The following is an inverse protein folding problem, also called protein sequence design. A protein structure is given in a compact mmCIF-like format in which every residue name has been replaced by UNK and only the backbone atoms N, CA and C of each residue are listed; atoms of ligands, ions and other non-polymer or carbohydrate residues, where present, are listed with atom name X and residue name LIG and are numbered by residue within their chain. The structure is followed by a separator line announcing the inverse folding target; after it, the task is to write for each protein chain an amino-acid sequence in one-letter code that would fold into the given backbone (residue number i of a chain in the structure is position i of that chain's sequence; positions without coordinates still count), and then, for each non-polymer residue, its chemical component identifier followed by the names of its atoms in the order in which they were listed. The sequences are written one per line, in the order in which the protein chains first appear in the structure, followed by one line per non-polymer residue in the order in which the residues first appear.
data_IF_251711586896
#
_entry.id   IF_251711586896
#
_cell.length_a   1.000
_cell.length_b   1.000
_cell.length_c   1.000
_cell.angle_alpha   90.00
_cell.angle_beta   90.00
_cell.angle_gamma   90.00
#
_symmetry.space_group_name_H-M   'P 1'
#
loop_
_entity.id
_entity.type
_entity.pdbx_description
1 polymer ?
#
# COMPACT_ATOMS: atom_id res chain seq x y z
N UNK A 1 -6.79 13.18 -8.74
CA UNK A 1 -7.23 14.70 -8.08
C UNK A 1 -5.17 14.94 -7.66
N UNK A 2 -4.84 15.76 -8.45
CA UNK A 2 -3.44 16.53 -7.75
C UNK A 2 -3.70 17.35 -6.86
N UNK A 3 -3.20 17.30 -5.81
CA UNK A 3 -3.35 18.22 -4.14
C UNK A 3 -2.05 19.15 -4.42
N UNK A 4 -2.05 19.98 -4.32
CA UNK A 4 -0.58 20.81 -4.86
C UNK A 4 -0.19 21.02 -3.29
N UNK A 5 1.25 21.15 -3.08
CA UNK A 5 1.97 21.34 -2.02
C UNK A 5 1.76 22.05 -0.76
N UNK A 6 1.16 23.19 -0.97
CA UNK A 6 0.57 23.93 0.27
C UNK A 6 -0.71 23.37 0.79
N UNK A 7 -1.90 22.80 0.04
CA UNK A 7 -2.90 21.78 0.82
C UNK A 7 -2.59 20.24 1.34
N UNK A 8 -1.54 20.09 0.54
CA UNK A 8 -0.70 18.89 1.07
C UNK A 8 0.00 18.56 3.08
N UNK A 9 0.51 19.86 3.09
CA UNK A 9 0.70 20.13 4.35
C UNK A 9 -0.14 20.61 5.20
N UNK A 10 -1.14 21.51 4.73
CA UNK A 10 -2.43 21.72 5.06
C UNK A 10 -3.22 20.48 5.89
N UNK A 11 -3.80 19.28 4.90
CA UNK A 11 -4.10 18.24 5.53
C UNK A 11 -3.45 17.46 6.33
N UNK A 12 -2.27 16.91 5.53
CA UNK A 12 -1.61 15.63 6.37
C UNK A 12 -0.24 16.24 7.19
N UNK A 13 -0.06 17.39 7.23
CA UNK A 13 1.17 18.08 7.81
C UNK A 13 2.11 17.32 7.02
N UNK A 14 2.56 16.77 6.15
CA UNK A 14 3.86 16.97 5.43
C UNK A 14 3.62 17.52 4.09
N UNK A 15 4.79 17.46 2.88
CA UNK A 15 4.51 17.85 1.76
C UNK A 15 5.12 16.23 1.23
N UNK A 16 5.02 15.09 1.46
CA UNK A 16 5.06 13.89 0.93
C UNK A 16 3.96 13.64 -0.15
N UNK A 17 4.42 13.10 -0.95
CA UNK A 17 3.25 12.53 -2.26
C UNK A 17 2.85 11.47 -1.70
N UNK A 18 1.65 11.28 -1.77
CA UNK A 18 0.90 10.17 -1.28
C UNK A 18 1.15 8.84 -2.02
N UNK A 19 1.56 7.69 -0.99
CA UNK A 19 1.32 6.47 -2.25
C UNK A 19 0.31 6.28 -3.28
N UNK A 20 0.36 5.82 -4.04
CA UNK A 20 -0.38 5.44 -4.84
C UNK A 20 -1.01 3.91 -4.37
N UNK A 21 -2.42 3.76 -3.72
CA UNK A 21 -3.04 2.68 -3.46
C UNK A 21 -3.48 1.89 -4.67
N UNK A 22 -3.06 0.56 -5.28
CA UNK A 22 -3.54 -0.51 -5.69
C UNK A 22 -4.83 -1.65 -5.14
N UNK A 23 -5.62 -1.64 -5.94
CA UNK A 23 -6.53 -2.97 -5.09
C UNK A 23 -6.42 -3.87 -6.26
N UNK A 24 -6.40 -5.27 -5.86
CA UNK A 24 -6.72 -6.69 -6.57
C UNK A 24 -7.80 -7.20 -5.60
N UNK A 25 -8.32 -8.02 -6.15
CA UNK A 25 -9.76 -8.79 -6.07
C UNK A 25 -9.73 -9.76 -7.04
N UNK A 26 -10.56 -11.12 -5.82
CA UNK A 26 -10.41 -12.52 -6.59
C UNK A 26 -11.92 -12.72 -5.46
N UNK A 27 -13.47 -12.33 -6.19
CA UNK A 27 -14.58 -12.65 -5.46
C UNK A 27 -14.33 -11.58 -4.52
N UNK A 28 -15.07 -12.26 -3.12
CA UNK A 28 -14.99 -11.61 -2.03
C UNK A 28 -13.83 -11.40 -1.44
N UNK A 29 -12.56 -12.07 -1.71
CA UNK A 29 -11.01 -11.65 -1.24
C UNK A 29 -10.52 -10.21 -1.85
N UNK A 30 -10.10 -9.31 -1.11
CA UNK A 30 -9.99 -8.02 -1.77
C UNK A 30 -8.75 -7.70 -0.84
N UNK A 31 -7.56 -7.24 -1.80
CA UNK A 31 -6.32 -6.80 -0.98
C UNK A 31 -5.88 -5.02 -1.31
N UNK A 32 -5.49 -4.31 -0.11
CA UNK A 32 -4.97 -3.06 -1.26
C UNK A 32 -3.53 -3.32 -0.85
N UNK A 33 -3.06 -2.92 -1.79
CA UNK A 33 -1.33 -2.62 -2.06
C UNK A 33 -0.37 -1.17 -2.05
N UNK A 34 0.32 -0.68 -1.69
CA UNK A 34 1.03 1.03 -1.73
C UNK A 34 2.25 0.79 -1.33
N UNK A 35 3.11 1.03 -2.06
CA UNK A 35 4.54 1.27 -1.53
C UNK A 35 5.14 0.14 -1.24
N UNK A 36 5.30 -1.07 -1.79
CA UNK A 36 5.60 -2.31 -2.14
C UNK A 36 5.17 -3.13 -1.12
N UNK A 37 3.76 -3.29 -0.53
CA UNK A 37 3.60 -3.58 0.50
C UNK A 37 1.81 -3.44 1.04
N UNK A 38 1.10 -4.80 1.51
CA UNK A 38 0.22 -4.84 1.92
C UNK A 38 -0.62 -4.61 2.65
N UNK A 39 -0.85 -3.52 2.39
CA UNK A 39 -1.88 -2.62 3.58
C UNK A 39 -3.23 -3.02 4.31
N UNK A 40 -3.69 -3.63 3.75
CA UNK A 40 -4.91 -4.15 3.99
C UNK A 40 -5.22 -5.56 3.07
N UNK A 41 -6.18 -6.64 3.39
CA UNK A 41 -6.66 -7.33 3.39
C UNK A 41 -7.83 -7.87 3.78
N UNK A 42 -8.93 -7.70 3.00
CA UNK A 42 -10.58 -7.78 3.37
C UNK A 42 -11.06 -9.15 2.80
N UNK A 43 -11.63 -9.73 3.43
CA UNK A 43 -13.19 -10.78 3.01
C UNK A 43 -14.66 -10.10 3.31
N UNK A 44 -15.06 -10.31 2.26
CA UNK A 44 -16.59 -9.86 2.18
C UNK A 44 -16.77 -8.11 3.02
N UNK A 45 -15.77 -7.46 2.42
CA UNK A 45 -15.88 -6.23 2.69
C UNK A 45 -14.99 -5.62 4.05
N UNK A 46 -14.76 -7.02 5.03
CA UNK A 46 -14.56 -7.00 6.54
C UNK A 46 -13.12 -7.19 6.29
N UNK A 47 -12.14 -6.30 7.04
CA UNK A 47 -10.80 -6.20 7.17
C UNK A 47 -10.25 -7.07 7.56
N UNK A 48 -9.41 -8.37 7.53
CA UNK A 48 -9.22 -9.47 8.22
C UNK A 48 -7.63 -9.38 8.85
N UNK A 49 -6.55 -8.47 7.71
CA UNK A 49 -5.43 -9.01 7.76
C UNK A 49 -5.05 -6.89 7.55
N UNK A 50 -4.27 -6.48 8.72
CA UNK A 50 -3.61 -5.59 7.99
C UNK A 50 -1.73 -5.51 8.38
N UNK A 51 -1.77 -4.83 7.74
CA UNK A 51 -0.19 -4.54 7.46
C UNK A 51 0.85 -5.52 7.22
N UNK A 52 0.78 -6.17 6.42
CA UNK A 52 2.41 -7.23 5.97
C UNK A 52 3.18 -6.44 4.78
N UNK A 53 4.42 -5.92 5.49
CA UNK A 53 5.49 -5.27 5.63
C UNK A 53 6.64 -5.64 5.36
N UNK A 54 8.05 -5.25 4.92
CA UNK A 54 8.69 -5.45 5.53
C UNK A 54 10.06 -4.56 5.70
N UNK A 55 9.86 -4.11 6.93
CA UNK A 55 10.02 -2.27 7.05
C UNK A 55 11.76 -2.85 7.50
N UNK A 56 12.81 -2.12 6.39
CA UNK A 56 14.02 -1.76 7.05
C UNK A 56 14.27 -0.74 8.24
N UNK A 57 14.79 -1.81 9.01
CA UNK A 57 14.99 -1.13 10.15
C UNK A 57 17.16 -0.70 10.65
N UNK A 58 16.57 0.84 11.61
CA UNK A 58 18.13 0.84 11.80
C UNK A 58 17.79 0.13 13.55
N UNK A 59 19.33 0.05 14.14
CA UNK A 59 19.49 -0.45 15.46
C UNK A 59 18.74 0.32 16.35
N UNK A 60 18.17 1.14 16.05
CA UNK A 60 16.68 2.26 17.29
C UNK A 60 15.31 1.71 16.77
N UNK A 61 15.76 0.68 15.94
CA UNK A 61 13.65 0.65 15.34
C UNK A 61 13.11 1.83 14.61
N UNK A 62 14.07 2.65 14.55
CA UNK A 62 14.03 3.56 13.40
C UNK A 62 13.31 2.73 12.06
N UNK A 63 12.14 3.45 11.10
CA UNK A 63 12.34 2.77 9.56
C UNK A 63 12.58 4.01 8.45
N UNK A 64 13.69 3.16 7.71
CA UNK A 64 13.75 4.12 6.47
C UNK A 64 13.37 4.64 5.44
N UNK A 65 13.43 5.33 5.07
CA UNK A 65 12.49 5.20 4.17
C UNK A 65 13.32 4.82 2.63
N UNK A 66 12.07 3.91 2.03
CA UNK A 66 12.38 2.80 1.03
C UNK A 66 11.54 2.93 -0.12
N UNK A 67 12.15 2.68 -1.27
CA UNK A 67 11.05 2.56 -2.72
C UNK A 67 11.20 1.57 -3.27
N UNK A 68 10.06 1.04 -3.38
CA UNK A 68 9.61 0.31 -4.53
C UNK A 68 10.60 0.20 -5.95
N UNK A 69 11.53 -0.63 -6.22
CA UNK A 69 12.08 -0.16 -7.58
C UNK A 69 11.07 -0.83 -8.76
N UNK A 70 10.63 -2.55 -8.17
CA UNK A 70 9.91 -3.07 -9.57
C UNK A 70 8.43 -3.82 -8.71
N UNK A 71 7.32 -3.41 -9.40
CA UNK A 71 6.22 -4.34 -8.71
C UNK A 71 5.96 -5.09 -9.84
N UNK A 72 5.53 -6.37 -10.25
CA UNK A 72 4.32 -7.61 -11.00
C UNK A 72 3.24 -7.33 -9.94
N UNK A 73 2.51 -7.57 -11.31
CA UNK A 73 0.88 -8.35 -10.47
C UNK A 73 0.17 -8.67 -11.85
N UNK A 74 -0.55 -9.71 -11.50
CA UNK A 74 -1.50 -10.35 -12.37
C UNK A 74 -3.08 -10.98 -11.42
N UNK A 75 -4.05 -10.32 -13.03
CA UNK A 75 -5.37 -10.55 -12.32
C UNK A 75 -5.71 -11.80 -13.23
N UNK A 76 -6.81 -12.60 -12.55
CA UNK A 76 -7.18 -13.73 -12.77
C UNK A 76 -8.62 -13.85 -12.67
N UNK A 77 -10.07 -15.02 -13.26
CA UNK A 77 -10.73 -15.01 -12.64
C UNK A 77 -10.63 -16.11 -11.05
N UNK A 78 -9.58 -16.46 -11.27
CA UNK A 78 -8.87 -17.73 -10.18
C UNK A 78 -8.42 -16.71 -9.00
N UNK A 79 -7.99 -15.68 -9.13
CA UNK A 79 -6.42 -15.26 -7.98
C UNK A 79 -6.22 -13.84 -8.91
N UNK A 80 -5.52 -13.34 -7.70
CA UNK A 80 -4.46 -12.81 -8.12
C UNK A 80 -2.99 -12.59 -7.35
N UNK A 81 -1.73 -12.10 -8.32
CA UNK A 81 -0.38 -12.01 -7.72
C UNK A 81 0.13 -10.99 -7.36
N UNK A 82 1.09 -10.68 -6.78
CA UNK A 82 1.91 -9.15 -6.54
C UNK A 82 3.08 -10.04 -6.08
N UNK A 83 4.26 -9.18 -7.00
CA UNK A 83 5.84 -9.76 -6.65
C UNK A 83 6.41 -8.64 -7.01
#
# INVERSE_FOLDING_TARGET
MTVDRKTRRLLFGTDEDLLVSRRLAAGPLAVEIAGGALRGLSWHGVEVIRGIDYPIRNADWGTYAAATTSEDFGESVEGFTYT
#
